data_IF_247430907236
#
_entry.id   IF_247430907236
#
_cell.length_a   1.000
_cell.length_b   1.000
_cell.length_c   1.000
_cell.angle_alpha   90.00
_cell.angle_beta   90.00
_cell.angle_gamma   90.00
#
_symmetry.space_group_name_H-M   'P 1'
#
loop_
_entity.id
_entity.type
_entity.pdbx_description
1 polymer ?
#
# COMPACT_ATOMS: atom_id res chain seq x y z
N UNK A 1 4.55 15.00 1.83
CA UNK A 1 4.41 15.56 0.78
C UNK A 1 2.63 15.21 0.33
N UNK A 2 1.63 15.70 1.34
CA UNK A 2 0.43 15.17 1.74
C UNK A 2 -0.18 15.41 -0.07
N UNK A 3 -0.99 14.08 -0.40
CA UNK A 3 -1.57 13.79 -1.68
C UNK A 3 -3.49 15.33 -1.07
N UNK A 4 -3.60 15.68 -2.36
CA UNK A 4 -4.75 16.56 -2.44
C UNK A 4 -5.90 15.46 -2.02
N UNK A 5 -6.66 16.42 -1.53
CA UNK A 5 -7.94 15.47 -1.06
C UNK A 5 -8.59 14.78 -2.38
N UNK A 6 -8.81 15.73 -2.69
CA UNK A 6 -8.99 14.96 -4.25
C UNK A 6 -8.14 13.77 -4.91
N UNK A 7 -7.09 13.71 -4.80
CA UNK A 7 -5.92 12.42 -5.12
C UNK A 7 -5.88 11.61 -4.30
N UNK A 8 -5.98 12.22 -2.92
CA UNK A 8 -6.45 11.09 -1.96
C UNK A 8 -7.58 10.15 -2.16
N UNK A 9 -8.90 10.89 -2.52
CA UNK A 9 -10.38 9.70 -2.78
C UNK A 9 -10.09 9.20 -3.95
N UNK A 10 -9.19 9.83 -4.60
CA UNK A 10 -9.35 8.83 -6.39
C UNK A 10 -8.16 7.67 -5.56
N UNK A 11 -7.30 7.65 -5.06
CA UNK A 11 -6.48 6.55 -4.58
C UNK A 11 -7.11 5.56 -3.80
N UNK A 12 -8.30 6.03 -2.21
CA UNK A 12 -8.86 5.30 -2.06
C UNK A 12 -9.84 4.58 -2.49
N UNK A 13 -10.61 4.94 -3.64
CA UNK A 13 -11.49 4.17 -4.73
C UNK A 13 -10.57 3.27 -5.97
N UNK A 14 -9.26 3.62 -6.38
CA UNK A 14 -8.35 2.74 -6.58
C UNK A 14 -8.39 1.44 -5.77
N UNK A 15 -7.38 1.66 -4.24
CA UNK A 15 -8.02 0.39 -3.42
C UNK A 15 -8.75 -0.21 -3.17
N UNK A 16 -10.10 0.57 -2.76
CA UNK A 16 -11.42 -0.65 -2.68
C UNK A 16 -10.96 -1.68 -4.21
N UNK A 17 -11.24 -1.00 -5.47
CA UNK A 17 -11.14 -1.84 -6.80
C UNK A 17 -10.16 -3.09 -6.48
N UNK A 18 -9.03 -2.39 -6.17
CA UNK A 18 -8.19 -3.58 -5.64
C UNK A 18 -8.56 -4.76 -5.10
N UNK A 19 -8.80 -4.44 -4.07
CA UNK A 19 -9.66 -5.42 -2.78
C UNK A 19 -10.72 -6.33 -3.90
N UNK A 20 -11.78 -5.51 -4.37
CA UNK A 20 -12.87 -5.96 -4.94
C UNK A 20 -12.49 -6.65 -6.34
N UNK A 21 -11.30 -6.72 -6.34
CA UNK A 21 -11.15 -7.21 -8.12
C UNK A 21 -10.26 -8.15 -7.91
N UNK A 22 -9.60 -8.55 -7.11
CA UNK A 22 -8.56 -9.70 -6.17
C UNK A 22 -9.36 -10.76 -6.04
N UNK A 23 -8.48 -11.93 -6.88
CA UNK A 23 -9.13 -13.30 -6.11
C UNK A 23 -8.54 -13.58 -4.36
N UNK A 24 -8.29 -12.97 -4.13
CA UNK A 24 -7.59 -13.30 -2.51
C UNK A 24 -8.70 -12.55 -1.40
N UNK A 25 -8.53 -12.80 -0.25
CA UNK A 25 -9.58 -12.70 0.94
C UNK A 25 -8.50 -11.44 1.36
N UNK A 26 -8.36 -10.60 0.73
CA UNK A 26 -7.60 -8.89 1.25
C UNK A 26 -8.31 -8.47 2.43
N UNK A 27 -7.69 -7.77 3.22
CA UNK A 27 -8.33 -7.20 4.58
C UNK A 27 -9.17 -5.87 4.22
N UNK A 28 -10.06 -5.94 4.43
CA UNK A 28 -11.22 -4.38 4.36
C UNK A 28 -10.77 -3.23 5.71
N UNK A 29 -10.99 -2.00 5.58
CA UNK A 29 -10.85 -0.76 6.11
C UNK A 29 -10.74 0.10 5.34
N UNK A 30 -10.78 1.43 6.36
CA UNK A 30 -10.56 3.07 6.22
C UNK A 30 -9.42 3.32 5.13
N UNK A 31 -8.27 2.75 4.96
CA UNK A 31 -7.11 2.24 4.68
C UNK A 31 -7.08 1.78 3.08
N UNK A 32 -8.21 1.07 2.25
CA UNK A 32 -8.47 0.39 1.57
C UNK A 32 -9.72 1.44 0.81
N UNK A 33 -10.65 2.31 1.75
CA UNK A 33 -11.63 2.66 1.26
C UNK A 33 -13.08 2.14 1.88
N UNK A 34 -13.08 1.11 2.17
CA UNK A 34 -13.99 0.41 2.56
C UNK A 34 -14.17 0.27 4.29
N UNK A 35 -15.81 0.72 4.33
CA UNK A 35 -16.03 0.83 6.20
C UNK A 35 -15.30 -0.83 6.20
N UNK A 36 -14.98 -1.06 7.64
CA UNK A 36 -14.77 -2.11 8.42
C UNK A 36 -14.78 -1.59 9.71
N UNK A 37 -14.48 -2.73 10.24
CA UNK A 37 -14.34 -3.02 11.92
C UNK A 37 -12.87 -3.05 12.20
N UNK A 38 -12.59 -1.95 12.68
CA UNK A 38 -11.04 -1.55 13.20
C UNK A 38 -10.45 -2.58 14.07
N UNK A 39 -11.55 -3.26 14.60
CA UNK A 39 -11.10 -4.06 15.90
C UNK A 39 -9.87 -5.29 15.69
N UNK A 40 -9.86 -5.80 14.55
CA UNK A 40 -8.88 -7.18 14.33
C UNK A 40 -7.94 -6.71 13.62
N UNK A 41 -8.13 -5.53 12.75
CA UNK A 41 -6.70 -5.17 12.03
C UNK A 41 -5.61 -4.53 12.77
N UNK A 42 -5.29 -4.89 12.77
CA UNK A 42 -3.49 -4.70 13.52
C UNK A 42 -3.09 -3.45 12.15
N UNK A 43 -2.49 -2.19 12.81
CA UNK A 43 -1.89 -1.17 12.02
C UNK A 43 -0.72 -1.23 12.30
N UNK A 44 0.49 -1.24 11.25
CA UNK A 44 1.89 -0.47 11.33
C UNK A 44 1.80 0.13 10.00
N UNK A 45 2.92 1.20 10.66
CA UNK A 45 3.75 2.28 9.14
C UNK A 45 4.41 0.92 8.05
N UNK A 46 4.27 1.51 7.50
CA UNK A 46 4.58 0.77 5.95
C UNK A 46 6.28 -0.21 6.14
N UNK A 47 7.57 1.27 6.26
CA UNK A 47 8.35 0.88 6.84
C UNK A 47 8.71 -0.70 7.93
N UNK A 48 7.46 -0.65 8.58
CA UNK A 48 7.98 -2.19 9.73
C UNK A 48 7.21 -3.11 9.49
N UNK A 49 6.08 -3.00 8.23
CA UNK A 49 5.27 -3.81 7.98
C UNK A 49 6.03 -4.97 7.06
N UNK A 50 6.86 -4.39 5.88
CA UNK A 50 7.51 -5.00 4.64
C UNK A 50 8.67 -5.62 5.79
N UNK A 51 8.66 -6.53 4.99
CA UNK A 51 10.39 -7.50 5.92
C UNK A 51 11.01 -7.89 4.35
N UNK A 52 12.15 -8.44 4.28
CA UNK A 52 12.88 -9.42 3.37
C UNK A 52 13.92 -8.60 3.07
N UNK A 53 14.34 -8.89 2.14
CA UNK A 53 16.00 -9.06 1.65
C UNK A 53 16.45 -7.10 1.52
N UNK A 54 15.59 -6.88 1.08
CA UNK A 54 15.94 -5.47 0.53
C UNK A 54 15.69 -4.38 1.70
N UNK A 55 14.78 -5.14 2.80
CA UNK A 55 14.17 -3.72 4.17
C UNK A 55 15.41 -4.45 5.33
N UNK A 56 15.59 -5.74 5.12
CA UNK A 56 16.53 -6.25 6.51
C UNK A 56 17.74 -5.65 5.66
N UNK A 57 18.10 -5.90 4.57
CA UNK A 57 19.97 -5.52 4.47
C UNK A 57 20.00 -4.29 3.87
N UNK A 58 18.86 -3.35 3.55
CA UNK A 58 18.90 -1.57 3.76
C UNK A 58 18.81 -0.89 4.98
N UNK A 59 18.87 -2.22 6.15
CA UNK A 59 18.75 -1.79 7.27
C UNK A 59 17.54 -1.26 7.67
N UNK A 60 16.52 -0.82 7.04
CA UNK A 60 15.27 0.26 6.93
C UNK A 60 14.82 0.62 8.38
N UNK A 61 14.30 -0.39 9.16
CA UNK A 61 13.34 -0.16 9.94
C UNK A 61 14.54 0.45 10.60
N UNK A 62 15.66 0.05 10.91
CA UNK A 62 17.20 1.56 11.65
C UNK A 62 17.30 2.79 11.28
N UNK A 63 17.23 2.99 9.95
CA UNK A 63 17.86 4.18 8.90
C UNK A 63 16.09 4.98 9.26
N UNK A 64 15.07 4.61 9.17
CA UNK A 64 13.99 5.42 9.02
C UNK A 64 13.15 4.88 9.97
N UNK A 65 12.79 6.00 10.53
CA UNK A 65 12.50 7.05 10.50
C UNK A 65 13.56 8.34 11.17
N UNK A 66 14.71 7.52 11.69
CA UNK A 66 15.79 8.46 12.27
C UNK A 66 16.79 9.55 11.60
N UNK A 67 17.07 8.94 10.06
CA UNK A 67 17.54 9.91 9.49
C UNK A 67 16.47 10.75 8.98
N UNK A 68 16.69 12.26 9.06
CA UNK A 68 15.66 13.26 8.93
C UNK A 68 15.63 13.54 7.13
N UNK A 69 16.68 13.27 6.71
CA UNK A 69 16.73 13.50 5.22
C UNK A 69 16.56 12.14 4.42
N UNK A 70 16.07 11.32 4.89
CA UNK A 70 15.45 9.78 4.16
C UNK A 70 14.10 10.12 3.53
N UNK A 71 13.95 10.19 2.67
CA UNK A 71 12.15 9.24 2.38
C UNK A 71 12.13 8.35 1.77
N UNK A 72 11.10 7.09 2.52
CA UNK A 72 10.69 6.19 2.30
C UNK A 72 9.47 5.99 1.12
N UNK A 73 9.76 5.94 0.01
CA UNK A 73 8.32 5.32 -1.01
C UNK A 73 8.00 3.94 -1.25
N UNK A 74 7.17 3.23 -0.79
CA UNK A 74 7.21 2.15 -1.57
C UNK A 74 6.26 1.70 -2.21
N UNK A 75 6.87 0.76 -3.03
CA UNK A 75 5.44 0.31 -4.09
C UNK A 75 4.52 -0.58 -3.86
N UNK A 76 3.29 -0.38 -3.49
CA UNK A 76 2.32 -2.10 -2.98
C UNK A 76 1.70 -2.46 -3.84
N UNK A 77 1.23 -3.88 -3.89
CA UNK A 77 0.54 -4.36 -4.65
C UNK A 77 -1.18 -4.18 -4.50
N UNK A 78 -1.68 -4.15 -3.18
CA UNK A 78 -2.66 -3.60 -2.48
C UNK A 78 -2.55 -2.02 -2.68
N UNK A 79 -1.83 -1.60 -2.20
CA UNK A 79 -2.15 0.19 -1.68
C UNK A 79 -1.68 1.21 -2.79
N UNK A 80 -0.94 0.49 -3.93
CA UNK A 80 0.04 1.28 -5.01
C UNK A 80 1.22 1.51 -4.17
N UNK A 81 1.14 3.33 -4.22
CA UNK A 81 2.59 4.03 -3.16
C UNK A 81 1.85 4.82 -2.05
N UNK A 82 2.76 3.98 -1.24
CA UNK A 82 2.76 4.19 0.01
C UNK A 82 4.14 5.55 0.32
N UNK A 83 4.11 6.05 1.68
CA UNK A 83 4.99 6.93 2.48
C UNK A 83 5.33 5.35 3.30
N UNK A 84 6.61 5.95 3.59
CA UNK A 84 7.02 4.90 4.69
C UNK A 84 6.27 4.98 6.08
N UNK A 85 5.67 6.31 6.66
CA UNK A 85 5.04 6.31 7.64
C UNK A 85 3.42 5.62 7.61
N UNK A 86 2.78 5.49 6.40
CA UNK A 86 1.41 5.53 6.19
C UNK A 86 1.32 3.66 6.96
N UNK A 87 -0.18 4.33 7.57
CA UNK A 87 -0.19 2.80 8.57
C UNK A 87 -1.06 2.22 7.50
N UNK A 88 -0.78 0.41 7.57
CA UNK A 88 -1.04 0.27 6.64
C UNK A 88 -1.58 -1.70 7.69
N UNK A 89 -2.59 -2.41 7.01
CA UNK A 89 -2.96 -3.86 7.09
C UNK A 89 -1.81 -4.25 7.13
N UNK A 90 -1.68 -5.93 7.58
CA UNK A 90 -1.13 -6.98 7.11
C UNK A 90 -2.00 -7.58 5.74
N UNK A 91 -1.38 -7.87 4.85
CA UNK A 91 -2.15 -8.76 3.72
C UNK A 91 -1.33 -9.28 2.83
N UNK A 92 -1.39 -10.19 2.39
CA UNK A 92 -0.17 -11.16 1.28
C UNK A 92 -1.00 -10.94 -0.30
N UNK A 93 -0.52 -9.75 -0.89
CA UNK A 93 -0.56 -9.46 -2.61
C UNK A 93 0.57 -9.05 -3.07
N UNK A 94 0.74 -10.14 -4.22
CA UNK A 94 2.11 -9.74 -4.96
C UNK A 94 1.24 -9.27 -6.33
N UNK A 95 2.85 -8.20 -6.65
CA UNK A 95 2.73 -7.05 -7.77
C UNK A 95 2.33 -8.17 -9.04
N UNK A 96 2.72 -9.89 -9.01
CA UNK A 96 1.89 -10.60 -10.12
C UNK A 96 0.95 -11.60 -10.05
N UNK A 97 0.26 -11.28 -9.21
CA UNK A 97 -1.27 -12.05 -8.79
C UNK A 97 -2.25 -10.83 -9.77
N UNK A 98 -3.18 -11.54 -9.71
CA UNK A 98 -4.40 -10.73 -10.64
C UNK A 98 -5.05 -9.94 -9.67
N UNK A 99 -5.75 -8.89 -10.54
CA UNK A 99 -6.81 -7.63 -10.03
C UNK A 99 -7.26 -7.72 -11.23
N UNK A 100 -9.14 -8.03 -11.21
CA UNK A 100 -9.83 -8.28 -12.57
C UNK A 100 -9.54 -8.74 -13.65
N UNK A 101 -8.90 -9.57 -14.03
CA UNK A 101 -8.27 -10.48 -14.89
C UNK A 101 -6.26 -9.96 -15.37
N UNK A 102 -6.10 -8.91 -14.85
CA UNK A 102 -5.17 -8.55 -15.06
C UNK A 102 -3.90 -8.53 -13.79
N UNK A 103 -2.97 -8.63 -13.98
CA UNK A 103 -1.84 -8.24 -13.14
C UNK A 103 -1.57 -7.47 -12.49
N UNK A 104 -1.50 -7.19 -11.05
CA UNK A 104 -1.74 -5.87 -10.06
C UNK A 104 -0.31 -5.13 -10.59
N UNK A 105 0.61 -5.35 -11.22
CA UNK A 105 1.87 -4.39 -12.09
C UNK A 105 1.17 -3.70 -13.17
N UNK A 106 0.23 -4.35 -14.04
CA UNK A 106 -0.31 -4.21 -15.23
C UNK A 106 -1.59 -3.20 -15.19
N UNK A 107 -2.31 -3.61 -14.10
CA UNK A 107 -3.81 -2.52 -13.58
C UNK A 107 -3.25 -1.12 -12.97
N UNK A 108 -2.11 -1.40 -12.00
CA UNK A 108 -1.79 -0.16 -11.15
C UNK A 108 -0.93 0.76 -12.32
N UNK A 109 -0.44 0.34 -12.89
CA UNK A 109 0.24 0.95 -14.52
C UNK A 109 -1.08 1.59 -15.10
N UNK A 110 -2.19 1.25 -16.15
CA UNK A 110 -3.19 1.42 -16.34
C UNK A 110 -3.87 2.78 -15.65
N UNK A 111 -3.71 2.90 -14.32
CA UNK A 111 -4.26 3.76 -13.28
C UNK A 111 -3.07 4.80 -13.30
N UNK A 112 -2.18 4.79 -13.55
CA UNK A 112 -1.30 5.68 -13.78
C UNK A 112 -0.23 6.06 -12.31
N UNK A 113 0.01 4.51 -11.68
CA UNK A 113 1.24 4.97 -10.43
C UNK A 113 1.93 5.68 -10.76
N UNK A 114 1.93 6.56 -9.42
CA UNK A 114 3.13 7.74 -9.75
C UNK A 114 2.98 8.85 -10.66
N UNK A 115 2.13 9.33 -11.08
CA UNK A 115 1.50 10.42 -11.92
C UNK A 115 0.82 11.44 -10.91
N UNK A 116 0.69 10.74 -9.68
CA UNK A 116 -0.23 12.03 -8.99
C UNK A 116 0.82 12.92 -8.67
#
# INVERSE_FOLDING_TARGET
MGLSPESFGKLLNLRSKVVSGSEKNLPIGPDVGIPGDQVTAQYLPAYQRYTGIVFERGRVQELYPTQSNIRLVIISALYGLLDGHDLIQKYDLKMNEKISGQCANTWWKSHSLGKM
#
